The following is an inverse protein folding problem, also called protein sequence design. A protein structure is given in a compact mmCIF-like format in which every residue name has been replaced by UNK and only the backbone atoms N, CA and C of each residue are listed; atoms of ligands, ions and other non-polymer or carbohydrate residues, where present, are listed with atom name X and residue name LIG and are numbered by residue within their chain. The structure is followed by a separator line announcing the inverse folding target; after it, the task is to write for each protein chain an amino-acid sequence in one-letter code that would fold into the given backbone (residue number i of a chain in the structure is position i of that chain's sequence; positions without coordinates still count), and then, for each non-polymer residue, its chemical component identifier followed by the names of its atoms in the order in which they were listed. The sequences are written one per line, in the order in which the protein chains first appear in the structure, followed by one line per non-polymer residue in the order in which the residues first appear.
data_IF_785939367042
#
_entry.id   IF_785939367042
#
_cell.length_a   1.000
_cell.length_b   1.000
_cell.length_c   1.000
_cell.angle_alpha   90.00
_cell.angle_beta   90.00
_cell.angle_gamma   90.00
#
_symmetry.space_group_name_H-M   'P 1'
#
loop_
_entity.id
_entity.type
_entity.pdbx_description
1 polymer ?
#
# COMPACT_ATOMS: atom_id res chain seq x y z
N UNK A 1 17.76 7.34 -4.74
CA UNK A 1 17.80 6.53 -5.63
C UNK A 1 18.84 6.74 -6.41
N UNK A 2 20.12 5.69 -6.33
CA UNK A 2 21.22 5.13 -7.17
C UNK A 2 21.21 4.09 -6.61
N UNK A 3 22.44 3.40 -7.69
CA UNK A 3 22.67 2.03 -8.20
C UNK A 3 23.53 1.88 -6.53
N UNK A 4 23.06 0.68 -5.91
CA UNK A 4 23.60 0.41 -4.69
C UNK A 4 22.74 0.78 -3.49
N UNK A 5 21.58 1.39 -3.62
CA UNK A 5 20.85 1.81 -2.80
C UNK A 5 19.68 0.73 -1.73
N UNK A 6 19.89 0.78 -1.00
CA UNK A 6 18.73 -0.23 -0.46
C UNK A 6 17.30 0.16 -0.57
N UNK A 7 16.13 -0.53 -0.95
CA UNK A 7 14.76 -0.54 -1.56
C UNK A 7 13.86 -1.09 -0.93
N UNK A 8 12.58 -0.82 -0.43
CA UNK A 8 11.65 -1.60 0.02
C UNK A 8 11.07 -2.06 -1.14
N UNK A 9 10.31 -3.42 -1.43
CA UNK A 9 9.68 -3.79 -2.39
C UNK A 9 8.44 -5.08 -1.87
N UNK A 10 7.34 -4.57 -2.29
CA UNK A 10 5.99 -4.91 -1.95
C UNK A 10 5.94 -6.46 -2.99
N UNK A 11 6.43 -7.60 -2.89
CA UNK A 11 6.22 -8.63 -4.00
C UNK A 11 5.33 -9.69 -3.21
N UNK A 12 4.66 -9.93 -4.53
CA UNK A 12 3.49 -10.79 -4.31
C UNK A 12 3.88 -12.27 -4.97
N UNK A 13 3.30 -13.09 -4.39
CA UNK A 13 3.43 -14.56 -3.98
C UNK A 13 1.87 -15.09 -4.51
N UNK A 14 1.78 -15.73 -5.20
CA UNK A 14 -0.03 -15.66 -5.08
C UNK A 14 -0.74 -15.04 -4.81
N UNK A 15 -1.79 -15.02 -3.36
CA UNK A 15 -2.51 -14.06 -3.21
C UNK A 15 -1.91 -13.13 -2.07
N UNK A 16 -0.83 -13.39 -1.46
CA UNK A 16 -0.28 -12.81 -0.51
C UNK A 16 0.88 -11.87 -0.78
N UNK A 17 0.51 -10.36 -0.15
CA UNK A 17 1.87 -9.73 -0.30
C UNK A 17 2.77 -9.38 0.38
N UNK A 18 4.20 -9.49 0.42
CA UNK A 18 5.21 -9.58 1.47
C UNK A 18 6.03 -8.50 1.02
N UNK A 19 6.47 -7.76 2.22
CA UNK A 19 7.53 -6.75 2.34
C UNK A 19 8.71 -7.13 2.79
N UNK A 20 9.70 -7.11 1.49
CA UNK A 20 11.19 -7.43 1.96
C UNK A 20 12.14 -6.45 1.12
N UNK A 21 13.55 -6.12 1.81
CA UNK A 21 14.05 -5.20 1.40
C UNK A 21 15.26 -5.70 0.18
N UNK A 22 15.47 -4.71 -0.39
CA UNK A 22 16.06 -5.47 -2.26
C UNK A 22 17.06 -4.26 -2.25
N UNK A 23 18.39 -4.78 -3.31
CA UNK A 23 18.89 -4.02 -3.50
C UNK A 23 18.77 -2.88 -4.89
N UNK A 24 18.79 -2.02 -4.99
CA UNK A 24 19.22 -1.74 -6.84
C UNK A 24 20.29 -1.42 -7.43
N UNK A 25 19.80 -2.98 -8.34
CA UNK A 25 21.06 -3.25 -9.19
C UNK A 25 21.28 -2.22 -10.56
N UNK A 26 20.38 -1.89 -11.29
CA UNK A 26 20.64 -0.55 -12.31
C UNK A 26 19.14 0.29 -12.59
N UNK A 27 19.57 1.18 -12.96
CA UNK A 27 18.50 2.12 -13.21
C UNK A 27 19.08 2.95 -14.65
N UNK A 28 17.64 2.37 -15.07
CA UNK A 28 18.00 3.46 -16.85
C UNK A 28 17.08 4.47 -16.55
N UNK A 29 17.03 4.80 -18.24
CA UNK A 29 15.63 5.81 -18.83
C UNK A 29 14.88 5.57 -18.32
N UNK A 30 13.97 4.33 -18.69
CA UNK A 30 12.73 4.03 -18.15
C UNK A 30 12.58 3.52 -16.76
N UNK A 31 13.35 2.16 -16.21
CA UNK A 31 13.36 1.21 -15.48
C UNK A 31 14.50 1.35 -14.52
N UNK A 32 13.86 0.72 -13.32
CA UNK A 32 15.02 0.30 -12.30
C UNK A 32 15.00 -1.20 -12.70
N UNK A 33 15.95 -1.78 -12.45
CA UNK A 33 16.00 -3.48 -11.72
C UNK A 33 16.76 -3.34 -10.56
N UNK A 34 16.04 -3.97 -9.46
CA UNK A 34 16.40 -4.67 -8.44
C UNK A 34 16.96 -6.01 -8.49
N UNK A 35 17.90 -6.38 -7.10
CA UNK A 35 18.20 -7.45 -6.77
C UNK A 35 17.05 -8.51 -6.45
N UNK A 36 16.87 -9.27 -7.08
CA UNK A 36 15.59 -10.60 -7.05
C UNK A 36 15.91 -11.37 -7.81
N UNK A 37 14.96 -12.83 -7.43
CA UNK A 37 14.61 -13.69 -8.26
C UNK A 37 13.11 -14.18 -8.20
N UNK A 38 12.66 -14.10 -9.13
CA UNK A 38 13.47 -13.83 -10.62
C UNK A 38 14.00 -12.41 -10.61
N UNK A 39 14.94 -11.47 -11.47
CA UNK A 39 14.94 -10.32 -12.09
C UNK A 39 13.96 -9.53 -12.64
N UNK A 40 13.60 -9.00 -11.83
CA UNK A 40 12.47 -7.81 -12.04
C UNK A 40 12.51 -6.26 -11.85
N UNK A 41 12.14 -5.57 -13.59
CA UNK A 41 12.05 -4.38 -13.96
C UNK A 41 10.88 -3.38 -13.12
N UNK A 42 10.95 -2.32 -13.33
CA UNK A 42 10.06 -1.64 -12.09
C UNK A 42 10.17 -0.24 -13.20
N UNK A 43 8.56 0.46 -13.68
CA UNK A 43 9.00 1.67 -14.63
C UNK A 43 9.00 2.85 -12.82
N UNK A 44 10.41 3.29 -13.71
CA UNK A 44 10.95 4.79 -12.81
C UNK A 44 9.75 5.74 -12.48
N UNK A 45 8.61 5.87 -13.36
CA UNK A 45 7.08 7.00 -12.80
C UNK A 45 6.25 6.73 -11.76
N UNK A 46 6.36 5.20 -11.70
CA UNK A 46 5.18 4.58 -11.17
C UNK A 46 5.60 3.88 -9.83
N UNK A 47 6.83 3.14 -10.04
CA UNK A 47 7.34 2.20 -9.64
C UNK A 47 6.87 0.63 -9.70
N UNK A 48 5.89 0.86 -10.61
CA UNK A 48 5.41 -0.85 -10.88
C UNK A 48 5.80 -1.68 -11.40
N UNK A 49 5.86 -2.76 -11.26
CA UNK A 49 6.63 -3.80 -12.08
C UNK A 49 6.50 -4.01 -13.49
N UNK A 50 7.19 -4.28 -14.28
CA UNK A 50 7.56 -3.95 -16.07
C UNK A 50 6.59 -5.41 -16.58
N UNK A 51 5.43 -4.94 -16.60
CA UNK A 51 4.54 -7.11 -17.24
C UNK A 51 4.14 -7.39 -16.19
N UNK A 52 3.81 -6.27 -15.02
CA UNK A 52 3.21 -7.38 -14.20
C UNK A 52 1.55 -7.91 -14.86
N UNK A 53 1.08 -8.77 -14.22
CA UNK A 53 -0.20 -9.09 -14.94
C UNK A 53 -1.49 -9.71 -13.48
N UNK A 54 -2.23 -8.75 -13.10
CA UNK A 54 -3.18 -8.49 -11.75
C UNK A 54 -2.72 -7.79 -11.16
N UNK A 55 -2.41 -8.50 -9.98
CA UNK A 55 -1.35 -8.07 -8.44
C UNK A 55 0.36 -8.05 -9.02
N UNK A 56 0.35 -6.96 -9.58
CA UNK A 56 1.87 -6.65 -9.38
C UNK A 56 3.09 -6.11 -8.25
N UNK A 57 3.95 -6.64 -8.38
CA UNK A 57 4.99 -6.29 -7.75
C UNK A 57 5.36 -5.02 -7.51
N UNK A 58 5.76 -3.83 -6.88
CA UNK A 58 5.92 -2.61 -6.46
C UNK A 58 7.08 -1.92 -5.88
N UNK A 59 7.89 -1.12 -6.01
CA UNK A 59 9.09 -0.51 -5.02
C UNK A 59 8.27 0.36 -4.50
N UNK A 60 8.82 0.50 -2.98
CA UNK A 60 7.97 1.34 -1.84
C UNK A 60 9.17 1.91 -1.43
N UNK A 61 9.17 3.66 -2.12
CA UNK A 61 10.21 4.81 -1.77
C UNK A 61 10.56 4.86 -0.08
N UNK A 62 9.28 4.96 0.50
CA UNK A 62 8.75 5.75 1.91
C UNK A 62 8.20 4.35 2.49
N UNK A 63 8.46 3.59 3.40
CA UNK A 63 8.41 2.42 3.80
C UNK A 63 7.89 2.70 4.87
N UNK A 64 7.74 4.34 5.69
CA UNK A 64 7.15 4.80 7.25
C UNK A 64 5.45 5.07 6.20
N UNK A 65 6.01 6.01 5.19
CA UNK A 65 4.58 6.54 4.92
C UNK A 65 3.66 4.90 4.50
N UNK A 66 4.32 4.46 3.57
CA UNK A 66 3.63 3.03 3.25
C UNK A 66 2.77 2.51 4.56
N UNK A 67 3.44 2.10 5.39
CA UNK A 67 3.05 1.21 6.47
C UNK A 67 1.63 2.05 7.21
N UNK A 68 1.68 3.55 7.62
CA UNK A 68 0.96 4.47 7.84
C UNK A 68 -0.53 4.51 7.17
N UNK A 69 -0.17 4.23 5.53
CA UNK A 69 -0.87 4.32 4.57
C UNK A 69 -1.96 3.11 4.86
N UNK A 70 -1.27 2.05 4.53
CA UNK A 70 -1.85 0.63 4.91
C UNK A 70 -3.02 -0.01 6.40
N UNK A 71 -2.42 1.19 7.66
CA UNK A 71 -2.86 1.41 8.84
C UNK A 71 -4.26 2.26 8.55
N UNK A 72 -4.73 3.53 8.06
CA UNK A 72 -5.06 4.18 7.70
C UNK A 72 -6.41 3.03 6.59
N UNK A 73 -5.60 2.78 5.73
CA UNK A 73 -7.11 1.88 4.63
C UNK A 73 -7.35 0.66 5.33
N UNK A 74 -6.72 0.11 6.36
CA UNK A 74 -7.04 -1.15 7.27
C UNK A 74 -8.51 -0.29 8.25
N UNK A 75 -8.50 0.61 8.51
CA UNK A 75 -9.77 1.10 9.50
C UNK A 75 -10.70 1.66 8.70
N UNK A 76 -10.52 2.21 7.45
CA UNK A 76 -11.48 2.18 6.63
C UNK A 76 -12.41 0.98 6.32
N UNK A 77 -11.69 0.13 5.56
CA UNK A 77 -12.11 -1.25 5.12
C UNK A 77 -12.62 -1.62 6.16
N UNK A 78 -12.25 -1.67 7.25
CA UNK A 78 -13.31 -2.21 8.62
C UNK A 78 -14.80 -1.49 9.10
N UNK A 79 -14.53 -0.19 8.60
CA UNK A 79 -15.53 0.68 9.11
C UNK A 79 -16.45 0.29 7.94
N UNK A 80 -16.23 0.31 6.18
CA UNK A 80 -17.11 0.12 5.39
C UNK A 80 -17.49 -1.50 5.51
N UNK A 81 -16.89 -2.92 5.86
CA UNK A 81 -17.25 -3.98 5.76
C UNK A 81 -18.24 -4.10 7.47
N UNK A 82 -18.10 -3.27 8.62
CA UNK A 82 -19.16 -3.42 9.51
C UNK A 82 -20.06 -3.56 8.68
N UNK A 83 -20.91 -4.68 9.58
CA UNK A 83 -22.30 -4.90 9.39
C UNK A 83 -22.96 -4.37 10.37
N UNK A 84 -23.49 -2.59 9.60
CA UNK A 84 -23.79 -2.13 10.67
C UNK A 84 -25.69 -2.13 11.44
N UNK A 85 -25.88 -2.73 10.35
CA UNK A 85 -27.56 -3.40 11.17
C UNK A 85 -27.31 -4.56 12.58
N UNK A 86 -26.09 -4.43 13.63
CA UNK A 86 -26.28 -5.31 14.42
C UNK A 86 -25.94 -4.47 15.71
N UNK A 87 -25.96 -3.35 15.25
CA UNK A 87 -25.34 -1.82 16.53
C UNK A 87 -26.83 -1.82 17.03
N UNK A 88 -26.64 -1.92 18.40
CA UNK A 88 -28.00 -1.20 19.16
C UNK A 88 -28.28 0.01 18.80
N UNK A 89 -29.03 0.61 19.91
CA UNK A 89 -29.10 2.00 19.87
C UNK A 89 -28.58 3.25 20.36
N UNK A 90 -27.90 2.45 21.41
CA UNK A 90 -26.60 3.08 22.46
C UNK A 90 -25.42 3.59 22.29
N UNK A 91 -25.26 2.43 20.60
CA UNK A 91 -24.48 1.84 19.99
C UNK A 91 -23.96 3.15 18.74
N UNK A 92 -25.36 3.04 17.78
CA UNK A 92 -26.12 4.13 16.73
C UNK A 92 -25.71 5.64 17.15
N UNK A 93 -26.19 6.02 18.38
CA UNK A 93 -26.08 7.07 19.13
C UNK A 93 -24.12 7.73 19.21
N UNK A 94 -23.72 6.95 19.63
CA UNK A 94 -21.96 7.16 20.09
C UNK A 94 -21.94 7.70 18.44
N UNK A 95 -22.08 6.46 17.40
CA UNK A 95 -21.70 7.26 16.17
C UNK A 95 -21.93 8.59 15.61
N UNK A 96 -23.28 8.73 15.98
CA UNK A 96 -23.37 9.87 15.59
C UNK A 96 -23.15 11.21 15.96
N UNK A 97 -22.77 10.94 17.53
CA UNK A 97 -22.53 11.76 18.00
C UNK A 97 -20.49 12.02 17.79
N UNK A 98 -20.33 11.03 17.09
CA UNK A 98 -19.07 11.14 16.41
C UNK A 98 -18.73 11.95 15.24
N UNK A 99 -20.05 11.78 14.49
CA UNK A 99 -20.09 12.00 13.47
C UNK A 99 -20.67 13.44 12.78
N UNK A 100 -21.58 13.64 13.91
CA UNK A 100 -21.96 15.45 14.30
C UNK A 100 -21.19 16.59 14.74
N UNK A 101 -19.94 15.71 14.91
CA UNK A 101 -18.47 16.35 15.37
C UNK A 101 -17.60 16.90 14.16
N UNK A 102 -18.14 15.98 13.12
CA UNK A 102 -17.33 16.12 11.76
C UNK A 102 -18.34 17.27 11.03
N UNK A 103 -17.95 19.07 11.48
CA UNK A 103 -18.92 19.58 10.54
C UNK A 103 -18.68 19.38 9.14
N UNK A 104 -20.03 19.26 8.31
CA UNK A 104 -20.23 19.59 6.85
C UNK A 104 -19.05 20.92 6.91
N UNK A 105 -17.48 21.01 6.16
CA UNK A 105 -16.79 21.72 5.41
C UNK A 105 -17.75 21.50 3.56
N UNK A 106 -18.93 22.18 3.33
CA UNK A 106 -19.34 22.27 1.61
C UNK A 106 -18.12 22.77 1.40
#
# INVERSE_FOLDING_TARGET
MKVGDKIWLRKYIGRSGHIIETTIESIGRKYITVECSPKKKFYIENLQQKDGCGISDFLIKDIKQYVEREKRRKKVNKLLRFNWKRLNADDLEQVLNILSNYKEEI
#
